data_IF_975264989554
#
_entry.id   IF_975264989554
#
_cell.length_a   1.000
_cell.length_b   1.000
_cell.length_c   1.000
_cell.angle_alpha   90.00
_cell.angle_beta   90.00
_cell.angle_gamma   90.00
#
_symmetry.space_group_name_H-M   'P 1'
#
loop_
_entity.id
_entity.type
_entity.pdbx_description
1 polymer ?
#
# COMPACT_ATOMS: atom_id res chain seq x y z
N UNK A 1 16.26 25.30 23.98
CA UNK A 1 17.28 24.41 23.43
C UNK A 1 17.18 23.67 22.33
N UNK A 2 17.92 24.14 21.00
CA UNK A 2 17.56 23.56 19.29
C UNK A 2 18.25 22.49 19.67
N UNK A 3 17.39 21.28 19.40
CA UNK A 3 17.80 19.94 19.21
C UNK A 3 18.08 19.71 18.01
N UNK A 4 18.82 19.08 17.68
CA UNK A 4 19.98 18.63 16.36
C UNK A 4 19.14 17.67 16.31
N UNK A 5 18.10 17.29 15.52
CA UNK A 5 17.62 15.63 15.02
C UNK A 5 18.89 16.09 13.74
N UNK A 6 19.68 15.14 14.39
CA UNK A 6 20.63 15.05 13.08
C UNK A 6 20.20 14.04 12.22
N UNK A 7 19.78 14.29 10.96
CA UNK A 7 19.34 13.63 9.73
C UNK A 7 20.21 12.40 9.13
N UNK A 8 19.93 11.50 9.61
CA UNK A 8 20.69 10.29 9.58
C UNK A 8 20.94 10.21 7.88
N UNK A 9 21.57 10.04 7.18
CA UNK A 9 21.40 9.90 5.75
C UNK A 9 21.16 8.60 5.18
N UNK A 10 20.21 8.59 4.61
CA UNK A 10 19.24 7.10 3.99
C UNK A 10 20.05 5.98 3.45
N UNK A 11 21.39 6.13 3.56
CA UNK A 11 22.72 5.45 2.83
C UNK A 11 22.92 4.55 4.42
N UNK A 12 23.12 5.06 5.38
CA UNK A 12 23.17 4.87 7.11
C UNK A 12 22.25 4.10 7.37
N UNK A 13 21.23 4.31 6.95
CA UNK A 13 19.88 3.45 7.50
C UNK A 13 19.89 2.25 6.56
N UNK A 14 19.89 2.40 5.65
CA UNK A 14 20.12 1.21 4.24
C UNK A 14 21.02 0.27 5.15
N UNK A 15 22.43 0.70 5.57
CA UNK A 15 23.44 0.15 6.38
C UNK A 15 23.04 -0.79 7.54
N UNK A 16 22.66 0.21 8.52
CA UNK A 16 21.95 -0.75 9.60
C UNK A 16 20.87 -1.35 9.87
N UNK A 17 20.33 -1.38 8.55
CA UNK A 17 19.29 -2.83 8.27
C UNK A 17 19.67 -3.90 7.86
N UNK A 18 20.88 -3.86 7.16
CA UNK A 18 21.64 -5.02 6.74
C UNK A 18 22.22 -6.04 7.88
N UNK A 19 21.92 -4.69 9.44
CA UNK A 19 22.33 -5.43 10.71
C UNK A 19 21.51 -5.49 11.35
N UNK A 20 20.12 -5.38 11.70
CA UNK A 20 18.77 -5.64 12.36
C UNK A 20 18.49 -6.96 11.33
N UNK A 21 19.01 -7.18 10.14
CA UNK A 21 18.24 -8.81 9.65
C UNK A 21 18.96 -10.13 10.30
N UNK A 22 19.77 -9.53 10.77
CA UNK A 22 20.66 -10.28 12.18
C UNK A 22 20.26 -10.48 12.97
N UNK A 23 19.14 -9.75 13.70
CA UNK A 23 18.74 -9.37 14.81
C UNK A 23 17.34 -10.38 14.71
N UNK A 24 16.38 -10.08 13.52
CA UNK A 24 15.25 -10.18 13.55
C UNK A 24 14.98 -12.02 13.42
N UNK A 25 16.11 -12.51 13.16
CA UNK A 25 15.91 -14.21 13.18
C UNK A 25 16.02 -14.65 14.72
N UNK A 26 16.12 -14.21 15.98
CA UNK A 26 15.46 -14.63 17.58
C UNK A 26 13.98 -14.45 18.02
N UNK A 27 13.37 -14.59 16.95
CA UNK A 27 12.07 -14.13 17.48
C UNK A 27 10.97 -14.66 16.30
N UNK A 28 11.03 -15.04 15.36
CA UNK A 28 10.44 -15.27 14.10
C UNK A 28 9.62 -17.01 14.60
N UNK A 29 8.47 -17.32 14.52
CA UNK A 29 7.32 -18.58 14.77
C UNK A 29 8.59 -19.98 13.84
N UNK A 30 8.22 -20.86 14.34
CA UNK A 30 8.78 -21.76 13.83
C UNK A 30 7.77 -22.26 12.83
N UNK A 31 8.93 -22.54 11.58
CA UNK A 31 8.09 -22.98 10.43
C UNK A 31 7.86 -21.42 9.02
N UNK A 32 8.80 -20.29 9.60
CA UNK A 32 8.96 -19.25 9.11
C UNK A 32 10.15 -19.25 8.20
N UNK A 33 9.36 -18.98 6.49
CA UNK A 33 10.75 -19.26 5.58
C UNK A 33 10.97 -17.83 4.74
N UNK A 34 11.95 -17.42 4.62
CA UNK A 34 12.53 -16.05 3.49
C UNK A 34 12.10 -16.93 2.02
N UNK A 35 11.43 -16.15 0.99
CA UNK A 35 11.98 -16.36 -0.01
C UNK A 35 11.45 -15.05 -0.96
N UNK A 36 11.54 -15.20 -2.10
CA UNK A 36 12.12 -14.50 -3.18
C UNK A 36 10.91 -14.55 -4.41
N UNK A 37 10.10 -13.76 -4.80
CA UNK A 37 9.64 -13.72 -6.07
C UNK A 37 9.77 -12.65 -7.00
N UNK A 38 9.15 -12.60 -8.71
CA UNK A 38 8.86 -11.81 -9.19
C UNK A 38 7.79 -11.58 -9.86
N UNK A 39 6.53 -10.60 -9.34
CA UNK A 39 5.53 -10.35 -9.91
C UNK A 39 4.61 -9.25 -10.87
N UNK A 40 3.74 -9.45 -11.65
CA UNK A 40 3.39 -8.45 -12.25
C UNK A 40 2.96 -6.94 -11.89
N UNK A 41 2.97 -6.87 -10.57
CA UNK A 41 3.30 -5.67 -10.21
C UNK A 41 4.62 -5.43 -10.25
N UNK A 42 5.45 -5.42 -10.69
CA UNK A 42 7.07 -4.79 -10.95
C UNK A 42 8.21 -5.29 -10.38
N UNK A 43 8.96 -5.78 -10.48
CA UNK A 43 10.07 -5.91 -9.20
C UNK A 43 10.11 -7.12 -8.72
N UNK A 44 11.16 -7.32 -8.39
CA UNK A 44 11.48 -8.41 -6.81
C UNK A 44 10.87 -8.29 -5.77
N UNK A 45 10.14 -9.01 -5.32
CA UNK A 45 9.58 -9.28 -3.74
C UNK A 45 10.76 -10.13 -2.68
N UNK A 46 10.90 -9.45 -1.61
CA UNK A 46 11.57 -10.68 -0.33
C UNK A 46 10.11 -10.60 0.55
N UNK A 47 10.11 -11.71 0.93
CA UNK A 47 8.69 -12.36 1.90
C UNK A 47 8.77 -13.22 2.61
N UNK A 48 8.42 -13.05 3.60
CA UNK A 48 7.84 -14.25 5.08
C UNK A 48 6.85 -15.33 4.36
N UNK A 49 7.26 -16.52 3.91
CA UNK A 49 6.10 -17.66 4.45
C UNK A 49 5.91 -17.66 5.93
N UNK A 50 5.04 -16.76 6.29
CA UNK A 50 4.28 -17.11 8.05
C UNK A 50 4.16 -18.92 8.24
N UNK A 51 4.44 -19.61 7.59
CA UNK A 51 3.97 -21.20 8.14
C UNK A 51 2.51 -21.57 7.83
N UNK A 52 1.47 -20.36 8.06
CA UNK A 52 0.08 -20.32 8.40
C UNK A 52 -0.83 -20.82 7.12
N UNK A 53 0.40 -20.10 5.84
CA UNK A 53 -0.80 -19.90 4.67
C UNK A 53 -0.55 -18.84 4.17
N UNK A 54 0.00 -17.88 4.75
CA UNK A 54 -0.25 -16.46 4.37
C UNK A 54 1.44 -15.94 4.58
N UNK A 55 1.37 -14.88 4.03
CA UNK A 55 2.83 -14.17 3.92
C UNK A 55 3.05 -12.54 3.83
N UNK A 56 4.37 -12.35 4.57
CA UNK A 56 4.59 -10.67 4.59
C UNK A 56 5.64 -10.40 4.06
N UNK A 57 5.37 -9.05 3.25
CA UNK A 57 6.34 -8.48 2.29
C UNK A 57 7.48 -8.17 3.38
N UNK A 58 8.85 -8.27 2.97
CA UNK A 58 10.03 -7.24 4.08
C UNK A 58 10.68 -6.60 3.56
N UNK A 59 10.57 -6.85 1.82
CA UNK A 59 11.36 -6.03 0.90
C UNK A 59 10.70 -5.68 -0.61
N UNK A 60 10.82 -4.71 -1.20
CA UNK A 60 10.77 -4.40 -2.35
C UNK A 60 11.66 -3.92 -3.34
N UNK A 61 12.10 -4.49 -4.52
CA UNK A 61 13.51 -4.20 -4.94
C UNK A 61 12.88 -3.33 -6.61
N UNK A 62 12.16 -3.28 -6.71
CA UNK A 62 11.06 -2.37 -7.85
C UNK A 62 11.33 -1.41 -8.26
N UNK A 63 11.35 -0.76 -9.43
CA UNK A 63 11.37 0.70 -9.54
C UNK A 63 10.37 1.50 -10.19
N UNK A 64 9.02 0.72 -10.42
CA UNK A 64 7.98 1.52 -10.95
C UNK A 64 7.32 2.78 -9.96
N UNK A 65 6.77 3.48 -10.57
CA UNK A 65 6.31 4.80 -10.14
C UNK A 65 5.11 4.74 -9.49
N UNK A 66 3.92 3.82 -10.07
CA UNK A 66 2.76 3.61 -9.72
C UNK A 66 2.80 2.01 -9.17
N UNK A 67 2.24 1.51 -7.87
CA UNK A 67 2.31 0.04 -7.06
C UNK A 67 0.89 -0.32 -6.87
N UNK A 68 0.86 -1.03 -7.17
CA UNK A 68 -0.48 -2.13 -6.95
C UNK A 68 0.19 -3.62 -5.97
N UNK A 69 0.27 -3.43 -4.73
CA UNK A 69 0.47 -4.59 -3.89
C UNK A 69 -0.42 -5.42 -3.85
N UNK A 70 0.81 -6.50 -4.61
CA UNK A 70 -0.13 -7.93 -5.16
C UNK A 70 -1.34 -8.48 -3.86
N UNK A 71 -2.22 -8.80 -4.05
CA UNK A 71 -3.49 -9.63 -3.22
C UNK A 71 -2.58 -11.36 -2.92
N UNK A 72 -1.52 -11.61 -3.63
CA UNK A 72 -1.61 -13.04 -3.25
C UNK A 72 0.31 -12.77 -3.80
N UNK A 73 1.16 -13.84 -3.46
CA UNK A 73 2.57 -13.97 -3.88
C UNK A 73 2.76 -15.32 -3.65
N UNK A 74 3.04 -16.25 -5.04
CA UNK A 74 3.31 -17.67 -4.48
C UNK A 74 2.16 -18.56 -4.47
N UNK A 75 0.96 -18.09 -5.04
CA UNK A 75 -0.39 -18.22 -4.55
C UNK A 75 -0.90 -18.03 -3.14
N UNK A 76 -0.24 -17.49 -2.24
CA UNK A 76 -0.85 -17.13 -0.42
C UNK A 76 -1.04 -15.88 -0.65
N UNK A 77 -2.30 -15.38 0.34
CA UNK A 77 -2.59 -14.20 0.54
C UNK A 77 -1.48 -13.16 1.52
N UNK A 78 -1.17 -12.20 0.64
CA UNK A 78 -0.18 -11.00 1.17
C UNK A 78 -1.06 -10.61 2.22
N UNK A 79 -0.54 -11.03 3.89
CA UNK A 79 -1.05 -9.99 4.81
C UNK A 79 -0.74 -9.12 5.65
N UNK A 80 0.21 -9.29 5.53
CA UNK A 80 1.51 -7.70 5.73
C UNK A 80 2.39 -6.75 4.72
N UNK A 81 2.66 -5.70 5.10
CA UNK A 81 3.58 -5.41 4.67
C UNK A 81 4.58 -4.72 5.86
N UNK A 82 5.74 -5.43 5.88
CA UNK A 82 6.55 -5.39 6.87
C UNK A 82 7.19 -4.10 7.34
N UNK A 83 8.16 -4.18 8.91
CA UNK A 83 8.79 -3.17 8.87
C UNK A 83 9.96 -2.86 8.10
N UNK A 84 10.23 -1.30 7.45
CA UNK A 84 10.99 -1.17 6.61
C UNK A 84 10.65 -1.24 4.72
N UNK A 85 9.88 -2.37 4.48
CA UNK A 85 9.47 -2.46 3.44
C UNK A 85 9.86 -1.75 1.81
N UNK A 86 9.08 -0.54 2.13
CA UNK A 86 9.59 0.33 1.18
C UNK A 86 10.56 2.13 1.39
N UNK A 87 10.85 1.82 2.83
CA UNK A 87 11.62 2.40 3.50
C UNK A 87 12.81 3.13 2.50
N UNK A 88 12.56 4.98 2.52
CA UNK A 88 13.18 5.87 1.44
C UNK A 88 13.13 5.05 -0.08
N UNK A 89 11.85 4.66 0.04
CA UNK A 89 11.77 4.44 -1.53
C UNK A 89 11.39 5.85 -2.37
N UNK A 90 12.64 6.82 -3.20
CA UNK A 90 11.98 7.71 -3.98
C UNK A 90 11.38 7.64 -5.80
N UNK A 91 10.97 6.15 -5.48
CA UNK A 91 10.80 6.00 -6.86
C UNK A 91 9.23 6.02 -6.84
N UNK A 92 7.78 5.83 -5.48
CA UNK A 92 7.01 5.98 -5.89
C UNK A 92 6.40 6.84 -5.74
N UNK A 93 5.33 6.90 -6.24
CA UNK A 93 4.45 8.63 -6.54
C UNK A 93 3.03 8.16 -5.92
N UNK A 94 2.48 6.73 -6.54
CA UNK A 94 1.51 6.03 -6.21
C UNK A 94 1.36 4.55 -5.14
N UNK A 95 0.91 4.45 -4.18
CA UNK A 95 0.56 2.93 -4.30
C UNK A 95 -0.68 2.84 -3.64
N UNK A 96 -1.26 1.47 -4.15
CA UNK A 96 -2.33 0.74 -3.84
C UNK A 96 -2.17 -0.53 -2.75
N UNK A 97 -2.66 -0.42 -1.47
CA UNK A 97 -2.36 -1.91 -1.07
C UNK A 97 -3.93 -2.29 -0.75
N UNK A 98 -4.10 -3.42 -1.53
CA UNK A 98 -4.85 -4.50 -1.92
C UNK A 98 -5.46 -5.44 -0.44
N UNK A 99 -6.66 -5.94 -0.91
CA UNK A 99 -7.79 -6.28 0.06
C UNK A 99 -7.55 -7.39 0.99
N UNK A 100 -6.25 -7.92 0.93
CA UNK A 100 -5.59 -8.77 2.02
C UNK A 100 -4.79 -8.36 3.15
N UNK A 101 -4.18 -7.05 2.97
CA UNK A 101 -3.28 -6.63 3.64
C UNK A 101 -4.02 -6.23 4.96
N UNK A 102 -4.13 -6.68 6.24
CA UNK A 102 -4.43 -5.86 7.18
C UNK A 102 -3.48 -5.14 8.32
N UNK A 103 -2.05 -5.31 7.83
CA UNK A 103 -0.89 -4.70 9.08
C UNK A 103 0.32 -4.09 7.98
N UNK A 104 -0.01 -2.73 8.43
CA UNK A 104 1.54 -2.19 7.56
C UNK A 104 2.65 -1.55 8.70
N UNK A 105 3.54 -1.94 8.40
CA UNK A 105 4.56 -2.27 9.63
C UNK A 105 5.28 -0.54 9.81
N UNK A 106 5.93 -1.00 11.05
CA UNK A 106 6.90 -0.20 11.41
C UNK A 106 7.63 0.53 10.23
N UNK A 107 7.81 2.18 10.33
CA UNK A 107 8.75 2.56 8.80
C UNK A 107 8.36 2.01 7.56
N UNK A 108 7.10 1.66 7.64
CA UNK A 108 7.11 0.70 5.90
C UNK A 108 6.98 1.43 4.85
N UNK A 109 6.72 3.05 5.00
CA UNK A 109 7.18 4.17 3.65
C UNK A 109 7.95 4.96 4.46
N UNK A 110 8.69 4.62 5.17
CA UNK A 110 9.43 6.21 5.76
C UNK A 110 9.99 6.79 4.66
N UNK A 111 10.42 7.65 4.80
CA UNK A 111 11.27 9.01 3.72
C UNK A 111 10.67 8.19 2.63
N UNK A 112 9.31 7.80 2.18
CA UNK A 112 9.16 7.89 0.75
C UNK A 112 8.05 9.27 -0.05
N UNK A 113 9.59 10.27 -0.31
CA UNK A 113 9.37 11.49 -0.18
C UNK A 113 8.75 12.09 -1.33
N UNK A 114 8.65 11.00 -2.60
CA UNK A 114 8.38 11.14 -3.82
C UNK A 114 6.72 10.77 -3.66
N UNK A 115 6.02 9.95 -2.35
CA UNK A 115 4.69 9.47 -2.81
C UNK A 115 3.62 10.69 -2.33
N UNK A 116 2.54 10.53 -3.25
CA UNK A 116 1.61 11.77 -3.43
C UNK A 116 0.51 10.79 -2.92
N UNK A 117 0.02 9.81 -3.19
CA UNK A 117 -1.13 9.16 -3.02
C UNK A 117 -0.91 7.37 -2.23
N UNK A 118 -1.97 6.96 -1.54
CA UNK A 118 -2.02 5.94 -0.97
C UNK A 118 -3.25 6.01 -0.53
N UNK A 119 -3.76 4.37 -1.26
CA UNK A 119 -4.92 3.86 -1.42
C UNK A 119 -5.12 2.90 -0.42
N UNK A 120 -5.75 3.49 0.95
CA UNK A 120 -5.67 1.86 1.73
C UNK A 120 -7.12 1.00 1.54
N UNK A 121 -6.84 -0.43 1.12
CA UNK A 121 -8.44 -1.23 1.46
C UNK A 121 -8.78 -1.41 2.61
N UNK A 122 -10.17 -2.04 2.93
CA UNK A 122 -11.06 -2.15 3.75
C UNK A 122 -10.39 -3.24 4.77
N UNK A 123 -8.97 -3.73 4.51
CA UNK A 123 -8.78 -4.82 4.98
C UNK A 123 -7.78 -4.36 6.27
N UNK A 124 -7.08 -3.23 6.00
CA UNK A 124 -6.04 -2.79 6.51
C UNK A 124 -6.49 -2.36 8.24
N UNK A 125 -5.75 -2.70 9.28
CA UNK A 125 -6.21 -2.43 10.72
C UNK A 125 -5.61 -2.13 11.26
N UNK A 126 -4.13 -2.02 11.52
CA UNK A 126 -3.04 -1.57 12.23
C UNK A 126 -2.46 -0.27 11.07
N UNK A 127 -1.90 0.48 11.17
CA UNK A 127 -0.34 1.57 10.83
C UNK A 127 0.75 1.41 11.66
N UNK A 128 1.75 1.07 11.35
CA UNK A 128 2.75 1.21 12.78
C UNK A 128 3.21 2.47 12.70
N UNK A 129 4.48 2.80 13.80
CA UNK A 129 5.31 3.60 14.23
C UNK A 129 5.69 4.21 12.84
N UNK A 130 5.66 5.45 12.56
CA UNK A 130 6.61 6.01 11.40
C UNK A 130 6.45 5.19 10.24
N UNK A 131 4.72 4.54 9.99
CA UNK A 131 5.04 3.72 8.89
C UNK A 131 4.80 5.03 7.52
N UNK A 132 4.52 5.80 7.15
CA UNK A 132 4.42 7.01 6.64
C UNK A 132 5.10 8.50 7.07
N UNK A 133 5.81 7.96 8.04
CA UNK A 133 6.24 9.48 8.44
C UNK A 133 7.63 9.89 7.23
N UNK A 134 7.67 11.27 7.10
CA UNK A 134 8.52 11.74 6.08
C UNK A 134 8.16 11.83 4.88
N UNK A 135 7.02 11.17 4.20
CA UNK A 135 6.38 11.74 2.54
C UNK A 135 6.02 12.60 2.56
N UNK A 136 6.95 13.76 1.70
CA UNK A 136 6.96 14.91 2.59
C UNK A 136 5.77 14.99 1.29
N UNK A 137 5.80 14.83 -0.03
CA UNK A 137 4.93 14.82 -1.31
C UNK A 137 2.91 14.61 -0.95
N UNK A 138 3.12 13.83 0.13
CA UNK A 138 1.34 12.71 0.20
C UNK A 138 0.56 13.80 0.49
N UNK A 139 -0.52 13.98 -0.47
CA UNK A 139 -1.46 15.04 -0.31
C UNK A 139 -2.32 15.19 0.45
N UNK A 140 -2.99 13.48 0.79
CA UNK A 140 -4.23 13.64 1.93
C UNK A 140 -4.40 11.79 1.85
N UNK A 141 -5.29 11.76 3.39
CA UNK A 141 -4.80 10.32 4.11
C UNK A 141 -6.46 10.08 3.83
N UNK A 142 -7.40 9.03 3.31
CA UNK A 142 -8.79 8.53 4.23
C UNK A 142 -8.24 7.15 4.95
N UNK A 143 -8.50 7.29 6.21
CA UNK A 143 -8.19 6.15 6.75
C UNK A 143 -9.91 5.06 6.86
N UNK A 144 -9.53 4.15 5.94
CA UNK A 144 -11.01 3.22 5.71
C UNK A 144 -11.14 2.77 7.35
N UNK A 145 -12.24 2.52 7.34
CA UNK A 145 -13.07 2.14 9.02
C UNK A 145 -13.19 1.16 9.95
N UNK A 146 -11.81 0.11 8.64
CA UNK A 146 -11.06 -1.36 9.39
C UNK A 146 -10.09 -0.46 10.05
N UNK A 147 -9.62 0.47 9.98
CA UNK A 147 -8.36 0.71 10.74
C UNK A 147 -9.12 1.01 11.94
N UNK A 148 -8.05 0.23 13.52
CA UNK A 148 -8.35 0.56 14.90
C UNK A 148 -6.99 1.37 15.37
N UNK A 149 -6.03 1.34 14.76
CA UNK A 149 -4.81 0.96 15.25
C UNK A 149 -3.79 2.25 14.63
N UNK A 150 -3.75 3.54 14.92
CA UNK A 150 -2.56 4.38 14.10
C UNK A 150 -0.76 4.19 14.98
N UNK A 151 0.46 4.24 14.65
CA UNK A 151 1.61 4.25 15.37
C UNK A 151 1.68 5.68 16.37
N UNK A 152 2.40 5.68 17.07
CA UNK A 152 3.40 6.81 16.91
C UNK A 152 4.20 7.39 16.23
N UNK A 153 4.10 8.77 15.46
CA UNK A 153 4.72 9.66 14.43
C UNK A 153 3.94 8.45 12.88
N UNK A 154 3.18 8.28 12.95
CA UNK A 154 2.82 7.98 11.63
C UNK A 154 3.38 8.23 10.28
N UNK A 155 2.67 9.20 10.63
CA UNK A 155 2.24 10.62 9.47
C UNK A 155 3.31 11.67 9.92
N UNK A 156 4.11 11.69 10.84
CA UNK A 156 4.96 13.33 11.30
C UNK A 156 5.78 13.05 9.84
N UNK A 157 6.18 14.64 10.17
CA UNK A 157 7.12 15.57 8.80
C UNK A 157 5.81 14.99 7.26
N UNK A 158 5.09 15.10 7.13
CA UNK A 158 4.38 14.84 5.80
C UNK A 158 3.71 16.39 5.62
N UNK A 159 4.68 16.96 4.71
CA UNK A 159 4.47 18.54 4.62
C UNK A 159 3.52 18.62 4.02
N UNK A 160 2.85 17.90 2.93
CA UNK A 160 2.19 18.28 2.34
C UNK A 160 0.81 17.74 2.35
N UNK A 161 0.77 16.81 3.37
CA UNK A 161 -0.64 16.32 4.09
C UNK A 161 -1.42 17.80 4.28
N UNK A 162 -2.95 17.77 3.73
CA UNK A 162 -3.49 18.70 2.90
C UNK A 162 -4.80 18.23 4.18
N UNK A 163 -5.08 17.16 4.04
CA UNK A 163 -5.92 16.77 4.43
C UNK A 163 -5.88 14.99 5.20
N UNK A 164 -6.98 15.00 6.41
CA UNK A 164 -7.32 13.89 6.94
C UNK A 164 -8.78 13.41 7.71
N UNK A 165 -9.35 12.34 7.06
CA UNK A 165 -10.12 11.71 7.74
C UNK A 165 -10.19 10.94 8.83
N UNK A 166 -9.92 10.77 10.07
CA UNK A 166 -9.70 9.71 11.49
C UNK A 166 -11.26 9.34 11.29
N UNK A 167 -11.10 7.71 10.93
CA UNK A 167 -11.99 6.62 11.10
C UNK A 167 -12.91 6.69 12.23
N UNK A 168 -13.93 6.23 12.25
CA UNK A 168 -14.98 5.93 13.52
C UNK A 168 -14.21 5.13 14.32
N UNK A 169 -13.51 4.11 13.84
CA UNK A 169 -13.17 2.93 14.72
C UNK A 169 -11.51 3.44 15.42
N UNK A 170 -10.87 4.39 15.08
CA UNK A 170 -9.96 4.93 16.19
C UNK A 170 -10.47 5.81 17.22
N UNK A 171 -9.48 5.30 18.46
CA UNK A 171 -10.18 6.11 19.71
C UNK A 171 -8.72 7.09 20.21
N UNK A 172 -7.96 6.19 19.61
CA UNK A 172 -6.57 7.00 19.98
C UNK A 172 -5.75 7.73 18.89
N UNK A 173 -5.06 8.91 18.72
CA UNK A 173 -4.53 9.48 18.47
C UNK A 173 -3.24 9.75 19.49
N UNK A 174 -1.90 9.04 18.67
CA UNK A 174 -0.53 8.80 19.47
C UNK A 174 0.18 10.05 19.28
N UNK A 175 1.14 10.11 20.13
CA UNK A 175 2.00 11.10 20.03
C UNK A 175 2.61 11.45 19.01
N UNK A 176 3.30 12.80 18.31
CA UNK A 176 3.49 13.48 17.24
C UNK A 176 3.06 12.70 15.49
N UNK A 177 1.52 11.93 16.13
CA UNK A 177 1.02 11.18 15.10
C UNK A 177 0.68 12.07 13.63
N UNK A 178 0.72 13.23 13.63
CA UNK A 178 0.71 14.60 12.54
C UNK A 178 1.83 15.66 12.55
N UNK A 179 2.93 15.63 13.54
CA UNK A 179 3.51 16.42 13.74
C UNK A 179 4.55 17.03 12.52
N UNK A 180 4.36 18.25 12.12
CA UNK A 180 5.37 18.81 11.24
C UNK A 180 4.28 18.39 10.06
N UNK A 181 3.26 18.31 9.97
CA UNK A 181 2.43 18.14 9.12
C UNK A 181 1.93 20.24 8.92
N UNK A 182 2.84 20.86 7.71
CA UNK A 182 2.78 21.99 8.30
C UNK A 182 0.74 22.26 7.08
N UNK A 183 0.82 21.82 6.34
CA UNK A 183 -0.18 21.96 5.38
C UNK A 183 -1.24 21.16 5.70
N UNK A 184 -1.70 20.73 6.69
CA UNK A 184 -2.72 19.98 7.09
C UNK A 184 -3.62 21.39 7.87
N UNK A 185 -4.52 21.47 7.07
CA UNK A 185 -5.83 22.31 7.55
C UNK A 185 -6.97 21.71 7.70
N UNK A 186 -7.23 20.54 7.28
CA UNK A 186 -8.52 19.79 7.17
C UNK A 186 -8.02 18.17 7.86
N UNK A 187 -8.81 18.15 9.26
CA UNK A 187 -8.48 17.19 10.41
C UNK A 187 -10.29 16.80 11.00
N UNK A 188 -10.68 15.94 9.85
CA UNK A 188 -11.89 15.33 10.72
C UNK A 188 -11.62 14.36 11.43
N UNK A 189 -12.02 14.41 13.20
CA UNK A 189 -12.21 13.62 14.19
C UNK A 189 -13.27 13.29 14.50
N UNK A 190 -13.83 12.06 14.45
CA UNK A 190 -14.90 11.31 15.08
C UNK A 190 -15.20 11.35 16.40
N UNK A 191 -16.25 11.47 17.04
CA UNK A 191 -16.49 11.59 18.45
C UNK A 191 -15.86 10.19 19.28
N UNK A 192 -15.45 8.82 18.29
CA UNK A 192 -15.12 7.99 19.01
C UNK A 192 -13.21 8.46 19.75
N UNK A 193 -12.92 9.00 19.29
CA UNK A 193 -11.44 9.61 19.56
C UNK A 193 -11.78 10.07 21.00
N UNK A 194 -10.89 9.29 22.20
CA UNK A 194 -10.90 9.71 23.51
C UNK A 194 -9.51 10.32 24.26
N UNK A 195 -8.61 10.24 23.20
CA UNK A 195 -7.38 10.17 23.64
C UNK A 195 -6.63 10.67 22.15
N UNK A 196 -5.80 12.18 22.87
CA UNK A 196 -4.94 12.80 21.66
C UNK A 196 -3.55 12.97 22.39
N UNK A 197 -2.33 12.31 21.81
CA UNK A 197 -0.96 12.57 22.39
C UNK A 197 -0.16 13.81 22.12
N UNK A 198 0.84 13.29 23.40
CA UNK A 198 1.79 14.74 23.29
C UNK A 198 2.22 15.43 21.76
N UNK A 199 2.05 16.29 21.31
CA UNK A 199 2.62 16.95 20.04
C UNK A 199 1.57 16.18 18.72
N UNK A 200 0.86 15.56 18.98
CA UNK A 200 0.33 14.84 17.93
C UNK A 200 -0.27 15.78 16.99
N UNK A 201 0.01 17.37 16.65
CA UNK A 201 -0.29 18.23 15.86
C UNK A 201 0.61 19.50 15.63
N UNK A 202 1.84 19.22 16.56
CA UNK A 202 3.10 20.37 16.49
C UNK A 202 3.07 20.97 14.90
N UNK A 203 3.11 21.88 15.41
CA UNK A 203 4.06 22.66 13.77
C UNK A 203 2.60 22.44 12.70
N UNK A 204 1.74 22.07 12.71
CA UNK A 204 0.63 22.36 12.02
C UNK A 204 -0.18 23.62 11.93
N UNK A 205 0.52 24.51 11.61
CA UNK A 205 0.01 25.80 11.89
C UNK A 205 -1.32 26.33 11.51
N UNK A 206 -1.87 25.52 10.22
CA UNK A 206 -3.38 25.72 9.81
C UNK A 206 -4.09 25.33 9.96
N UNK A 207 -3.97 24.22 10.98
CA UNK A 207 -5.01 23.13 11.65
C UNK A 207 -6.34 23.38 11.98
N UNK A 208 -7.48 23.01 10.93
CA UNK A 208 -8.83 23.43 11.49
C UNK A 208 -9.23 21.95 11.94
N UNK A 209 -9.57 21.92 13.07
CA UNK A 209 -10.42 19.54 13.79
C UNK A 209 -11.83 19.99 13.12
N UNK A 210 -12.01 19.27 12.15
CA UNK A 210 -13.65 18.88 12.21
C UNK A 210 -14.55 18.25 13.36
N UNK A 211 -15.23 18.03 14.39
CA UNK A 211 -15.65 17.38 14.97
C UNK A 211 -17.18 17.50 15.32
N UNK A 212 -17.93 16.34 15.95
CA UNK A 212 -19.16 17.17 16.65
C UNK A 212 -18.85 17.62 17.97
N UNK A 213 -19.78 18.20 18.35
CA UNK A 213 -20.24 19.04 19.92
C UNK A 213 -20.36 18.19 20.73
N UNK A 214 -19.39 18.66 22.20
CA UNK A 214 -19.02 18.00 23.40
C UNK A 214 -17.91 16.65 23.44
N UNK A 215 -17.24 16.49 22.14
CA UNK A 215 -16.55 15.73 21.66
C UNK A 215 -14.79 16.01 22.45
N UNK A 216 -13.97 14.56 22.91
CA UNK A 216 -13.12 15.34 23.26
C UNK A 216 -11.97 15.92 22.29
N UNK A 217 -12.04 15.85 20.91
CA UNK A 217 -11.28 16.62 19.87
C UNK A 217 -11.84 17.84 19.67
N UNK A 218 -13.00 18.35 20.33
CA UNK A 218 -13.44 20.04 20.36
C UNK A 218 -12.58 20.55 22.19
N UNK A 219 -12.45 19.60 23.35
CA UNK A 219 -12.19 20.17 24.15
C UNK A 219 -10.56 20.43 24.69
N UNK A 220 -10.18 18.87 23.80
CA UNK A 220 -8.08 19.51 23.42
C UNK A 220 -8.16 20.48 22.35
N UNK A 221 -9.24 20.50 21.16
CA UNK A 221 -8.86 22.21 20.36
C UNK A 221 -9.04 23.03 21.15
N UNK A 222 -9.95 23.51 21.88
CA UNK A 222 -9.76 24.28 22.62
C UNK A 222 -9.02 24.66 23.60
N UNK A 223 -8.21 23.68 24.25
CA UNK A 223 -7.75 23.68 25.15
C UNK A 223 -5.98 23.95 24.74
N UNK A 224 -6.30 23.93 23.43
CA UNK A 224 -4.65 24.19 22.55
C UNK A 224 -4.60 25.42 20.92
N UNK A 225 -6.02 25.92 21.52
CA UNK A 225 -5.95 27.04 20.63
C UNK A 225 -5.69 26.76 19.39
N UNK A 226 -6.21 25.57 19.01
CA UNK A 226 -6.82 24.71 17.48
C UNK A 226 -7.92 25.34 17.25
N UNK A 227 -8.44 25.92 16.10
CA UNK A 227 -9.67 26.44 15.24
C UNK A 227 -10.45 24.95 15.06
N UNK A 228 -11.58 25.08 15.52
CA UNK A 228 -12.52 23.93 15.44
C UNK A 228 -13.88 24.32 14.80
N UNK A 229 -14.52 23.62 14.24
CA UNK A 229 -15.71 23.34 13.31
C UNK A 229 -16.52 22.50 13.70
N UNK A 230 -17.83 22.75 14.09
CA UNK A 230 -18.67 21.60 14.93
C UNK A 230 -19.99 21.42 13.34
N UNK A 231 -19.83 19.94 13.04
CA UNK A 231 -20.79 19.24 12.93
C UNK A 231 -21.58 18.59 13.11
N UNK A 232 -22.99 18.75 12.49
CA UNK A 232 -24.17 18.20 12.91
C UNK A 232 -24.70 17.12 12.41
N UNK A 233 -23.56 16.05 11.76
CA UNK A 233 -23.04 14.89 11.38
C UNK A 233 -21.91 14.71 11.33
N UNK A 234 -21.55 13.35 11.65
CA UNK A 234 -20.30 12.79 11.77
C UNK A 234 -20.16 12.41 10.03
N UNK A 235 -19.65 13.19 9.52
CA UNK A 235 -19.40 13.26 8.63
C UNK A 235 -19.80 14.53 7.67
N UNK A 236 -20.35 15.29 7.52
CA UNK A 236 -20.63 16.31 6.19
C UNK A 236 -19.71 17.49 6.31
N UNK A 237 -19.17 17.57 5.09
CA UNK A 237 -18.21 18.00 4.60
C UNK A 237 -18.66 19.75 4.02
N UNK A 238 -17.42 20.71 4.03
CA UNK A 238 -18.20 21.99 3.18
C UNK A 238 -17.49 21.17 1.99
N UNK A 239 -18.05 21.12 0.96
CA UNK A 239 -17.92 21.16 -0.47
C UNK A 239 -16.31 21.88 -0.86
N UNK A 240 -15.43 21.46 -0.72
CA UNK A 240 -14.24 21.73 -1.35
C UNK A 240 -13.72 20.34 -2.04
N UNK A 241 -13.72 20.76 -3.42
CA UNK A 241 -14.56 19.46 -4.62
C UNK A 241 -13.11 18.50 -4.42
N UNK A 242 -13.20 17.21 -3.82
CA UNK A 242 -12.15 16.40 -3.95
C UNK A 242 -11.36 16.13 -5.19
N UNK A 243 -9.96 16.47 -5.40
CA UNK A 243 -9.38 16.09 -6.69
C UNK A 243 -10.03 14.87 -6.78
N UNK A 244 -10.14 14.61 -8.14
CA UNK A 244 -10.75 13.33 -8.89
C UNK A 244 -10.31 12.26 -8.02
N UNK A 245 -11.15 11.38 -7.49
CA UNK A 245 -10.94 9.63 -7.01
C UNK A 245 -10.31 9.43 -8.31
N UNK A 246 -9.44 8.42 -8.15
CA UNK A 246 -8.83 7.66 -9.31
C UNK A 246 -9.86 6.70 -9.21
N UNK A 247 -11.06 6.22 -9.63
CA UNK A 247 -11.80 5.11 -10.05
C UNK A 247 -11.30 4.13 -10.28
N UNK A 248 -11.41 3.33 -8.94
CA UNK A 248 -10.95 1.94 -8.98
C UNK A 248 -11.72 1.16 -10.27
N UNK A 249 -10.61 0.84 -11.49
CA UNK A 249 -11.55 -0.06 -12.51
C UNK A 249 -11.15 -1.23 -12.12
N UNK A 250 -11.69 -2.26 -11.93
CA UNK A 250 -11.41 -3.61 -11.33
C UNK A 250 -10.98 -3.90 -12.80
N UNK A 251 -9.68 -4.52 -12.51
CA UNK A 251 -9.24 -4.84 -13.85
C UNK A 251 -10.27 -6.04 -14.30
N UNK A 252 -10.44 -5.95 -15.73
CA UNK A 252 -11.52 -7.03 -16.27
C UNK A 252 -10.79 -8.48 -15.92
N UNK A 253 -11.46 -9.26 -15.21
CA UNK A 253 -11.66 -10.88 -15.42
C UNK A 253 -11.18 -10.90 -16.96
N UNK A 254 -10.26 -12.20 -17.18
CA UNK A 254 -9.38 -12.49 -18.37
C UNK A 254 -10.56 -12.62 -19.30
N UNK A 255 -11.08 -12.25 -20.05
CA UNK A 255 -12.59 -12.85 -20.78
C UNK A 255 -12.08 -14.06 -21.41
N UNK A 256 -12.96 -14.95 -21.42
CA UNK A 256 -12.88 -16.49 -21.56
C UNK A 256 -12.97 -16.83 -23.44
N UNK A 257 -11.32 -17.76 -23.71
CA UNK A 257 -11.09 -17.85 -24.47
C UNK A 257 -12.12 -18.02 -25.61
N UNK A 258 -12.53 -17.45 -26.70
CA UNK A 258 -13.31 -17.40 -27.65
C UNK A 258 -13.33 -19.15 -28.58
N UNK A 259 -14.15 -19.95 -28.06
CA UNK A 259 -14.73 -20.80 -28.31
C UNK A 259 -14.99 -20.97 -29.24
N UNK A 260 -14.16 -21.75 -30.63
CA UNK A 260 -13.92 -22.13 -31.62
C UNK A 260 -15.44 -23.03 -31.71
N UNK A 261 -16.37 -22.47 -32.30
CA UNK A 261 -17.46 -23.80 -32.37
C UNK A 261 -17.15 -24.11 -33.92
N UNK A 262 -17.26 -25.62 -33.77
CA UNK A 262 -17.22 -26.21 -35.19
C UNK A 262 -18.74 -25.73 -36.17
N UNK A 263 -18.40 -25.38 -36.74
CA UNK A 263 -20.00 -25.46 -37.94
C UNK A 263 -19.15 -25.55 -39.18
N UNK A 264 -18.93 -26.52 -40.25
CA UNK A 264 -19.32 -26.86 -41.00
C UNK A 264 -19.18 -28.44 -41.55
N UNK A 265 -20.22 -28.82 -42.08
CA UNK A 265 -20.24 -30.23 -42.11
C UNK A 265 -18.81 -30.03 -43.59
N UNK A 266 -18.36 -31.51 -44.35
CA UNK A 266 -17.89 -31.58 -45.23
C UNK A 266 -18.54 -31.96 -46.79
N UNK A 267 -18.30 -31.22 -47.41
CA UNK A 267 -19.35 -31.27 -49.06
C UNK A 267 -18.38 -32.77 -49.57
N UNK A 268 -18.65 -33.14 -50.42
CA UNK A 268 -18.32 -34.29 -50.88
C UNK A 268 -16.76 -34.10 -51.88
N UNK A 269 -15.59 -35.04 -51.70
CA UNK A 269 -14.51 -34.86 -51.75
C UNK A 269 -14.96 -35.07 -53.75
N UNK A 270 -13.86 -34.60 -54.53
CA UNK A 270 -13.58 -34.99 -56.24
C UNK A 270 -13.22 -36.11 -56.22
N UNK A 271 -12.98 -37.26 -56.44
CA UNK A 271 -12.00 -38.57 -57.01
C UNK A 271 -11.50 -38.50 -57.82
N UNK A 272 -9.71 -38.43 -57.32
CA UNK A 272 -8.53 -38.00 -58.32
C UNK A 272 -8.29 -39.61 -59.20
N UNK A 273 -8.24 -39.64 -60.52
CA UNK A 273 -8.11 -41.28 -60.58
C UNK A 273 -6.75 -42.06 -60.51
N UNK A 274 -6.33 -42.72 -60.09
CA UNK A 274 -5.24 -43.39 -59.84
C UNK A 274 -4.06 -43.11 -61.24
N UNK A 275 -2.49 -42.81 -60.67
CA UNK A 275 -1.61 -42.78 -61.42
C UNK A 275 -1.06 -43.88 -61.97
N UNK A 276 -0.35 -44.27 -62.90
CA UNK A 276 0.22 -45.70 -63.94
C UNK A 276 0.88 -45.83 -62.93
N UNK A 277 1.31 -47.47 -62.83
CA UNK A 277 2.66 -47.39 -62.06
C UNK A 277 3.54 -47.41 -62.61
N UNK A 278 4.99 -47.17 -62.11
CA UNK A 278 6.20 -47.14 -62.74
C UNK A 278 6.98 -48.47 -62.90
N UNK A 279 7.25 -49.12 -64.71
CA UNK A 279 8.09 -49.64 -64.68
C UNK A 279 9.35 -49.92 -64.06
N UNK A 280 9.77 -50.89 -63.65
CA UNK A 280 11.12 -51.12 -63.00
C UNK A 280 11.76 -51.77 -64.38
N UNK A 281 12.94 -51.10 -64.95
CA UNK A 281 14.18 -51.54 -65.97
C UNK A 281 15.06 -52.61 -64.40
N UNK A 282 15.81 -53.43 -65.34
CA UNK A 282 16.41 -53.79 -64.34
C UNK A 282 18.10 -53.31 -64.74
N UNK A 283 18.49 -53.81 -64.08
CA UNK A 283 20.25 -52.82 -63.61
C UNK A 283 21.18 -53.98 -64.24
N UNK A 284 22.21 -53.41 -65.16
CA UNK A 284 23.57 -54.13 -65.47
C UNK A 284 24.40 -54.48 -64.61
N UNK A 285 25.13 -55.82 -64.95
CA UNK A 285 26.38 -56.12 -64.37
C UNK A 285 27.54 -55.52 -64.20
N UNK A 286 28.60 -55.88 -62.93
CA UNK A 286 29.69 -55.13 -63.14
C UNK A 286 30.41 -55.85 -64.37
N UNK A 287 31.71 -55.48 -64.69
CA UNK A 287 32.66 -55.65 -65.40
C UNK A 287 34.04 -55.34 -64.87
#
# INVERSE_FOLDING_TARGET
MKGIVKKIPCRIVAYLVVFALCIAYLGMPVGTRMAKAVTSAGGEWEYLDNGNGTISVIRYYGMVNHLTIPETIDDKPLIRIGEMTFNCNMNLNSVIISNNVTDVGQYAFYDCSNLEEVMLSNSVVNIGQFAFGECHNLKSMVLPNSVTGIGESAFTGCIGLSRVVISENITSIKDYTFSGCISLSCLEISNNVTFIGENAFSGCSDLVIYTTSGSYAETYANEHGIAVQLTDVSGAMPTVSPSPTPTITPTASPSPTPTISPTASPSPTPTIPPSPTPTVSPSPTPT
#
